data_IF_793199023245
#
_entry.id   IF_793199023245
#
_cell.length_a   1.000
_cell.length_b   1.000
_cell.length_c   1.000
_cell.angle_alpha   90.00
_cell.angle_beta   90.00
_cell.angle_gamma   90.00
#
_symmetry.space_group_name_H-M   'P 1'
#
loop_
_entity.id
_entity.type
_entity.pdbx_description
1 polymer ?
#
# COMPACT_ATOMS: atom_id res chain seq x y z
N UNK A 1 14.68 -0.14 9.62
CA UNK A 1 13.97 0.36 10.05
C UNK A 1 13.60 1.88 9.71
N UNK A 2 12.38 2.46 8.61
CA UNK A 2 11.91 3.26 8.62
C UNK A 2 10.76 4.37 8.86
N UNK A 3 10.85 3.92 10.44
CA UNK A 3 9.29 4.21 11.01
C UNK A 3 9.80 5.30 11.92
N UNK A 4 8.62 6.39 11.35
CA UNK A 4 9.01 7.77 12.83
C UNK A 4 7.46 7.28 13.86
N UNK A 5 7.20 7.49 14.98
CA UNK A 5 6.09 7.83 15.92
C UNK A 5 5.78 9.06 15.62
N UNK A 6 4.57 8.81 15.72
CA UNK A 6 3.80 10.50 15.38
C UNK A 6 3.10 10.85 16.34
N UNK A 7 4.10 11.92 16.89
CA UNK A 7 3.60 12.27 18.61
C UNK A 7 2.16 12.67 19.19
N UNK A 8 2.15 13.38 17.49
CA UNK A 8 0.57 14.16 17.71
C UNK A 8 0.41 15.23 17.94
N UNK A 9 1.59 16.24 18.40
CA UNK A 9 1.88 17.63 18.73
C UNK A 9 2.40 18.77 17.64
N UNK A 10 1.80 19.00 16.40
CA UNK A 10 2.04 19.92 15.84
C UNK A 10 3.24 20.16 15.03
N UNK A 11 3.65 20.25 13.84
CA UNK A 11 4.02 20.66 12.54
C UNK A 11 4.38 20.24 11.48
N UNK A 12 4.28 20.70 10.13
CA UNK A 12 3.76 20.52 8.76
C UNK A 12 5.09 19.53 7.91
N UNK A 13 4.84 18.74 7.19
CA UNK A 13 5.45 18.30 6.03
C UNK A 13 4.74 18.49 4.78
N UNK A 14 4.26 19.24 3.95
CA UNK A 14 3.54 19.57 2.88
C UNK A 14 4.37 19.53 1.08
N UNK A 15 4.14 18.78 0.71
CA UNK A 15 4.22 18.65 -1.05
C UNK A 15 3.93 19.04 -1.19
N UNK A 16 3.88 20.66 -1.99
CA UNK A 16 3.11 21.69 -2.70
C UNK A 16 2.19 20.80 -4.00
N UNK A 17 2.87 20.29 -4.80
CA UNK A 17 2.21 19.25 -5.98
C UNK A 17 1.36 18.01 -6.05
N UNK A 18 0.06 18.71 -5.88
CA UNK A 18 -1.32 18.04 -6.27
C UNK A 18 -1.87 17.56 -5.15
N UNK A 19 -2.96 18.24 -5.49
CA UNK A 19 -4.41 17.53 -5.20
C UNK A 19 -5.01 17.65 -3.42
N UNK A 20 -6.50 17.73 -3.54
CA UNK A 20 -7.00 17.77 -2.52
C UNK A 20 -7.17 16.41 -0.84
N UNK A 21 -6.09 16.72 -0.15
CA UNK A 21 -6.28 15.66 0.74
C UNK A 21 -4.97 16.07 1.82
N UNK A 22 -4.83 17.24 1.65
CA UNK A 22 -3.02 17.05 2.86
C UNK A 22 -3.29 16.21 4.03
N UNK A 23 -2.22 15.73 4.39
CA UNK A 23 -1.90 14.71 5.50
C UNK A 23 -0.79 15.22 5.81
N UNK A 24 -0.53 16.02 7.12
CA UNK A 24 0.23 16.49 8.33
C UNK A 24 0.59 15.45 9.38
N UNK A 25 2.02 14.97 9.05
CA UNK A 25 2.61 14.43 10.61
C UNK A 25 4.37 14.52 10.74
N UNK A 26 4.65 14.39 11.62
CA UNK A 26 5.45 14.65 12.25
C UNK A 26 6.64 13.39 12.29
N UNK A 27 8.01 14.06 11.94
CA UNK A 27 9.04 12.59 11.36
C UNK A 27 9.82 13.19 11.95
N UNK A 28 11.13 12.52 12.20
CA UNK A 28 12.62 13.27 12.96
C UNK A 28 13.33 13.69 11.90
N UNK A 29 14.29 14.50 12.10
CA UNK A 29 14.92 15.27 10.89
C UNK A 29 15.84 14.26 10.07
N UNK A 30 15.76 13.13 10.38
CA UNK A 30 16.51 12.25 9.47
C UNK A 30 15.47 11.48 8.16
N UNK A 31 14.39 11.10 8.53
CA UNK A 31 13.51 10.79 8.05
C UNK A 31 12.63 12.42 7.22
N UNK A 32 12.71 13.39 7.44
CA UNK A 32 12.31 14.40 6.81
C UNK A 32 13.21 14.93 5.83
N UNK A 33 14.62 14.79 5.95
CA UNK A 33 15.68 14.72 4.91
C UNK A 33 15.47 13.38 3.34
N UNK A 34 14.50 12.61 3.80
CA UNK A 34 14.51 11.71 3.00
C UNK A 34 13.70 11.84 1.98
N UNK A 35 12.09 12.62 2.91
CA UNK A 35 10.84 12.78 2.09
C UNK A 35 11.71 14.30 1.15
N UNK A 36 12.25 14.95 1.90
CA UNK A 36 12.62 16.25 1.24
C UNK A 36 13.56 15.91 -0.13
N UNK A 37 14.05 14.86 0.12
CA UNK A 37 14.96 14.13 -1.42
C UNK A 37 13.80 13.09 -2.25
N UNK A 38 12.83 13.02 -2.05
CA UNK A 38 11.71 12.68 -2.74
C UNK A 38 11.16 11.61 -2.31
N UNK A 39 11.52 10.53 -0.71
CA UNK A 39 11.29 9.52 -1.07
C UNK A 39 9.86 9.09 -0.27
N UNK A 40 8.89 8.36 -0.87
CA UNK A 40 7.76 8.24 -0.73
C UNK A 40 7.50 7.65 1.02
N UNK A 41 6.34 8.36 1.25
CA UNK A 41 5.99 8.17 3.10
C UNK A 41 4.40 8.08 2.80
N UNK A 42 3.85 7.55 4.00
CA UNK A 42 2.32 6.84 4.68
C UNK A 42 2.24 7.41 5.80
N UNK A 43 0.66 7.61 6.05
CA UNK A 43 0.72 8.15 7.84
C UNK A 43 -0.18 6.65 8.10
N UNK A 44 0.10 5.65 9.07
CA UNK A 44 -0.63 4.42 9.45
C UNK A 44 -0.65 5.36 11.27
N UNK A 45 -2.05 5.18 11.51
CA UNK A 45 -2.31 5.71 12.90
C UNK A 45 -1.67 6.72 13.83
N UNK A 46 -0.88 5.75 14.27
CA UNK A 46 0.45 7.11 15.00
C UNK A 46 1.85 6.87 14.81
N UNK A 47 1.65 6.19 13.21
CA UNK A 47 3.44 5.95 12.53
C UNK A 47 2.85 6.60 11.33
N UNK A 48 4.50 6.95 10.77
CA UNK A 48 4.81 7.58 9.78
C UNK A 48 5.90 6.80 8.78
N UNK A 49 5.16 5.90 7.55
CA UNK A 49 5.61 4.76 7.23
C UNK A 49 6.67 5.62 5.70
N UNK A 50 7.83 5.34 5.56
CA UNK A 50 9.06 5.37 4.77
C UNK A 50 9.55 4.39 4.38
N UNK A 51 9.94 4.35 2.50
CA UNK A 51 10.60 3.99 1.87
C UNK A 51 10.45 2.25 2.39
N UNK A 52 11.10 1.17 2.45
CA UNK A 52 11.28 0.05 2.62
C UNK A 52 9.89 -0.34 3.81
N UNK A 53 9.61 0.58 4.81
CA UNK A 53 8.63 0.11 4.96
C UNK A 53 7.29 0.45 4.84
N UNK A 54 6.86 1.45 3.81
CA UNK A 54 5.92 1.28 3.23
C UNK A 54 5.25 0.18 2.48
N UNK A 55 4.27 -0.62 2.52
CA UNK A 55 3.38 -1.22 1.52
C UNK A 55 4.19 -1.02 -0.10
N UNK A 56 4.28 -1.81 -0.84
CA UNK A 56 4.92 -1.65 -1.98
C UNK A 56 3.43 -1.27 -3.21
N UNK A 57 3.82 0.07 -3.90
CA UNK A 57 2.54 0.36 -4.55
C UNK A 57 1.64 -0.72 -5.81
N UNK A 58 0.59 -1.06 -5.45
CA UNK A 58 0.01 -2.22 -6.47
C UNK A 58 -0.31 -1.16 -7.62
N UNK A 59 0.31 -1.97 -8.56
CA UNK A 59 0.04 -0.92 -10.05
C UNK A 59 -1.72 -1.11 -10.89
N UNK A 60 -1.20 -2.57 -10.98
CA UNK A 60 -2.68 -3.38 -11.62
C UNK A 60 -2.41 -4.80 -10.89
N UNK A 61 -3.85 -5.45 -11.14
CA UNK A 61 -4.09 -6.73 -10.98
C UNK A 61 -5.19 -7.12 -11.85
N UNK A 62 -4.62 -8.53 -12.25
CA UNK A 62 -5.48 -9.27 -12.75
C UNK A 62 -5.84 -10.65 -12.57
N UNK A 63 -6.75 -11.63 -12.59
CA UNK A 63 -7.33 -12.56 -12.89
C UNK A 63 -7.85 -13.66 -13.59
N UNK A 64 -7.58 -14.72 -13.32
CA UNK A 64 -7.87 -15.63 -15.02
C UNK A 64 -8.16 -16.85 -13.97
N UNK A 65 -8.87 -17.88 -15.17
CA UNK A 65 -9.09 -19.20 -14.46
C UNK A 65 -7.49 -19.90 -14.85
N UNK A 66 -7.64 -21.14 -13.87
CA UNK A 66 -5.92 -21.69 -14.04
C UNK A 66 -6.43 -22.65 -15.23
N UNK A 67 -5.77 -23.07 -16.23
CA UNK A 67 -5.69 -24.29 -17.11
C UNK A 67 -5.25 -25.60 -16.53
N UNK A 68 -6.23 -26.52 -16.52
CA UNK A 68 -6.30 -27.58 -15.85
C UNK A 68 -6.55 -28.08 -14.38
N UNK A 69 -6.74 -26.66 -13.35
CA UNK A 69 -7.72 -27.13 -11.90
C UNK A 69 -8.21 -26.34 -12.08
N UNK A 70 -9.38 -26.50 -11.09
CA UNK A 70 -10.32 -25.89 -10.60
C UNK A 70 -10.02 -24.75 -9.12
N UNK A 71 -9.33 -23.35 -9.89
CA UNK A 71 -8.84 -22.43 -9.43
C UNK A 71 -8.78 -21.43 -10.38
N UNK A 72 -8.01 -19.95 -9.43
CA UNK A 72 -7.40 -18.87 -10.05
C UNK A 72 -6.21 -18.82 -10.17
N UNK A 73 -5.98 -17.95 -11.19
CA UNK A 73 -4.35 -17.05 -10.61
C UNK A 73 -4.33 -15.48 -10.95
N UNK A 74 -3.99 -15.23 -9.63
CA UNK A 74 -4.27 -13.89 -9.33
C UNK A 74 -2.56 -13.78 -9.93
N UNK A 75 -2.32 -12.67 -10.52
CA UNK A 75 -1.20 -11.67 -11.24
C UNK A 75 -1.35 -10.07 -10.49
N UNK A 76 -0.17 -10.39 -9.72
CA UNK A 76 0.13 -8.84 -9.39
C UNK A 76 1.08 -7.97 -9.86
N UNK A 77 1.00 -6.95 -10.80
CA UNK A 77 1.96 -5.92 -10.73
C UNK A 77 2.58 -4.34 -10.08
N UNK A 78 3.20 -5.10 -9.44
CA UNK A 78 4.22 -3.94 -8.39
C UNK A 78 4.97 -3.08 -8.74
N UNK A 79 4.82 -1.81 -8.13
CA UNK A 79 5.38 -1.10 -8.64
C UNK A 79 6.73 -0.87 -8.32
N UNK A 80 8.34 -0.44 -9.26
CA UNK A 80 9.19 -0.92 -8.99
C UNK A 80 9.68 -2.06 -8.57
N UNK A 81 8.71 -3.61 -9.05
CA UNK A 81 8.92 -4.53 -9.20
C UNK A 81 9.33 -4.74 -10.99
N UNK A 82 10.23 -5.80 -10.97
CA UNK A 82 10.87 -5.96 -12.48
C UNK A 82 9.69 -7.12 -12.91
N UNK A 83 9.01 -8.03 -12.26
CA UNK A 83 8.57 -9.26 -12.50
C UNK A 83 6.77 -9.36 -11.57
N UNK A 84 5.99 -9.28 -12.81
CA UNK A 84 4.39 -9.80 -11.73
C UNK A 84 4.97 -10.94 -10.68
N UNK A 85 3.87 -10.77 -9.21
CA UNK A 85 3.57 -11.70 -8.82
C UNK A 85 2.54 -12.41 -9.26
N UNK A 86 2.55 -14.03 -9.50
CA UNK A 86 1.87 -14.82 -10.01
C UNK A 86 1.20 -15.86 -8.22
N UNK A 87 0.14 -15.98 -7.91
CA UNK A 87 -0.44 -16.61 -7.30
C UNK A 87 -1.83 -17.61 -7.35
N UNK A 88 -1.78 -19.04 -7.36
CA UNK A 88 -2.46 -19.61 -7.53
C UNK A 88 -3.67 -19.80 -6.45
N UNK A 89 -5.05 -19.45 -6.53
CA UNK A 89 -5.92 -19.43 -5.51
C UNK A 89 -6.87 -21.29 -6.07
N UNK A 90 -7.31 -21.36 -5.01
CA UNK A 90 -8.23 -22.57 -5.13
C UNK A 90 -9.52 -21.54 -4.90
N UNK A 91 -10.37 -21.93 -5.28
CA UNK A 91 -11.93 -21.42 -5.44
C UNK A 91 -12.16 -20.97 -4.40
N UNK A 92 -11.99 -22.25 -3.13
CA UNK A 92 -12.20 -21.35 -1.76
C UNK A 92 -11.59 -19.67 -1.18
N UNK A 93 -10.37 -20.32 -1.47
CA UNK A 93 -9.40 -18.94 -1.31
C UNK A 93 -9.72 -17.77 -1.99
N UNK A 94 -10.25 -17.84 -3.47
CA UNK A 94 -10.37 -17.02 -3.98
C UNK A 94 -11.68 -16.10 -3.52
N UNK A 95 -12.58 -17.44 -2.69
CA UNK A 95 -14.06 -16.83 -2.48
C UNK A 95 -13.77 -15.53 -1.03
N UNK A 96 -12.79 -16.28 -0.56
CA UNK A 96 -12.22 -15.83 0.81
C UNK A 96 -11.43 -14.59 0.67
N UNK A 97 -10.90 -14.29 -0.28
CA UNK A 97 -9.73 -13.04 -0.77
C UNK A 97 -10.97 -11.69 -0.94
N UNK A 98 -12.21 -12.41 -2.04
CA UNK A 98 -12.64 -11.61 -2.30
C UNK A 98 -13.88 -10.88 -0.88
N UNK A 99 -14.11 -11.92 0.05
CA UNK A 99 -14.77 -11.17 0.82
C UNK A 99 -13.80 -10.18 1.75
N UNK A 100 -12.66 -10.64 1.99
CA UNK A 100 -11.85 -9.85 2.57
C UNK A 100 -11.80 -8.09 2.23
N UNK A 101 -11.60 -7.87 0.37
CA UNK A 101 -11.31 -7.27 -0.32
C UNK A 101 -12.95 -6.12 -0.40
N UNK A 102 -13.54 -7.02 -0.42
CA UNK A 102 -15.45 -6.53 -0.14
C UNK A 102 -16.22 -6.03 1.07
N UNK A 103 -15.00 -6.45 2.31
CA UNK A 103 -15.33 -5.95 3.99
C UNK A 103 -14.69 -4.80 3.76
N UNK A 104 -13.22 -4.56 3.15
CA UNK A 104 -12.16 -3.64 2.92
C UNK A 104 -12.69 -2.48 2.64
N UNK A 105 -13.35 -2.46 1.32
CA UNK A 105 -14.22 -1.47 0.68
C UNK A 105 -15.19 -0.54 1.07
N UNK A 106 -15.56 -1.31 2.24
CA UNK A 106 -17.15 -1.07 2.79
C UNK A 106 -18.40 -1.44 2.20
N UNK A 107 -18.30 -1.88 0.88
CA UNK A 107 -19.53 -2.93 0.25
C UNK A 107 -19.78 -3.80 1.07
N UNK A 108 -20.33 -3.20 2.29
CA UNK A 108 -21.14 -4.25 3.21
C UNK A 108 -22.45 -4.11 3.56
N UNK A 109 -23.60 -4.15 2.26
CA UNK A 109 -24.77 -4.30 2.64
C UNK A 109 -25.36 -4.56 1.02
#
# INVERSE_FOLDING_TARGET
>A
MLRCTNAGSAFLVGNQNLVAGYHEAFVCAEHKALIEAGSPWDMEERYVLLGQDMAPVLQTWSARPSAGSEGFTLTLEIANQAKPIEVFLTSSEARMLAQFISAANGDGS
#
